data_IF_726620694071
#
_entry.id   IF_726620694071
#
_cell.length_a   1.000
_cell.length_b   1.000
_cell.length_c   1.000
_cell.angle_alpha   90.00
_cell.angle_beta   90.00
_cell.angle_gamma   90.00
#
_symmetry.space_group_name_H-M   'P 1'
#
loop_
_entity.id
_entity.type
_entity.pdbx_description
1 polymer ?
#
# COMPACT_ATOMS: atom_id res chain seq x y z
N UNK A 1 20.88 -55.31 -31.17
CA UNK A 1 20.82 -53.95 -30.81
C UNK A 1 19.24 -53.87 -29.82
N UNK A 2 19.47 -52.91 -29.11
CA UNK A 2 18.01 -52.47 -28.60
C UNK A 2 18.33 -51.00 -28.91
N UNK A 3 16.24 -50.86 -29.30
CA UNK A 3 16.41 -49.04 -29.78
C UNK A 3 16.30 -48.45 -28.77
N UNK A 4 17.17 -47.19 -28.60
CA UNK A 4 17.50 -45.81 -27.83
C UNK A 4 16.17 -45.32 -28.21
N UNK A 5 15.06 -45.44 -27.05
CA UNK A 5 14.04 -44.62 -26.81
C UNK A 5 14.25 -42.74 -27.00
N UNK A 6 14.14 -42.00 -27.60
CA UNK A 6 14.74 -40.61 -27.19
C UNK A 6 13.36 -39.88 -26.94
N UNK A 7 13.12 -38.99 -25.57
CA UNK A 7 12.43 -39.23 -24.32
C UNK A 7 12.90 -37.76 -25.15
N UNK A 8 11.84 -37.05 -25.30
CA UNK A 8 11.14 -35.32 -25.49
C UNK A 8 10.20 -35.07 -24.15
N UNK A 9 11.39 -34.33 -23.45
CA UNK A 9 10.12 -33.76 -21.76
C UNK A 9 9.04 -32.98 -22.95
N UNK A 10 7.91 -33.10 -22.33
CA UNK A 10 7.42 -31.86 -22.56
C UNK A 10 6.50 -31.11 -21.06
N UNK A 11 6.90 -30.05 -21.63
CA UNK A 11 6.72 -28.79 -20.36
C UNK A 11 5.47 -28.51 -20.73
N UNK A 12 4.41 -28.54 -19.37
CA UNK A 12 3.86 -27.75 -19.41
C UNK A 12 3.69 -26.11 -18.17
N UNK A 13 3.72 -25.02 -18.65
CA UNK A 13 3.94 -24.21 -17.66
C UNK A 13 2.34 -23.85 -17.33
N UNK A 14 2.23 -24.03 -15.70
CA UNK A 14 1.42 -23.13 -14.77
C UNK A 14 1.69 -22.69 -13.52
N UNK A 15 1.52 -21.36 -13.66
CA UNK A 15 1.45 -20.56 -12.26
C UNK A 15 2.96 -20.53 -12.08
N UNK A 16 3.95 -20.24 -13.34
CA UNK A 16 5.27 -19.54 -12.97
C UNK A 16 5.91 -21.09 -12.14
N UNK A 17 5.47 -22.44 -12.18
CA UNK A 17 6.18 -23.21 -11.47
C UNK A 17 5.89 -24.72 -13.09
N UNK A 18 7.65 -25.20 -12.55
CA UNK A 18 7.69 -26.20 -13.76
C UNK A 18 6.97 -27.86 -13.12
N UNK A 19 5.82 -28.39 -13.70
CA UNK A 19 5.11 -29.53 -12.52
C UNK A 19 5.84 -30.86 -13.74
N UNK A 20 6.66 -31.79 -13.13
CA UNK A 20 6.84 -32.99 -13.70
C UNK A 20 5.62 -33.93 -13.75
N UNK A 21 5.31 -34.32 -14.68
CA UNK A 21 4.73 -35.34 -14.58
C UNK A 21 5.55 -37.06 -14.78
N UNK A 22 5.74 -37.33 -13.45
CA UNK A 22 6.65 -39.47 -13.36
C UNK A 22 5.40 -40.09 -13.82
N UNK A 23 5.47 -40.16 -15.03
CA UNK A 23 4.91 -41.66 -14.80
C UNK A 23 5.48 -42.87 -14.47
N UNK A 24 5.09 -43.75 -13.58
CA UNK A 24 5.57 -44.48 -12.68
C UNK A 24 6.70 -45.75 -13.39
N UNK A 25 8.51 -45.03 -12.78
CA UNK A 25 9.19 -46.32 -12.99
C UNK A 25 10.39 -46.37 -11.75
N UNK A 26 10.04 -47.28 -10.84
CA UNK A 26 11.15 -47.48 -9.78
C UNK A 26 12.63 -47.47 -9.96
N UNK A 27 13.46 -46.63 -10.39
CA UNK A 27 14.30 -46.93 -10.07
C UNK A 27 15.15 -45.28 -9.68
N UNK A 28 16.02 -46.28 -8.82
CA UNK A 28 17.41 -45.42 -7.61
C UNK A 28 18.42 -44.37 -8.71
N UNK A 29 17.87 -42.87 -8.07
CA UNK A 29 18.64 -41.94 -8.99
C UNK A 29 19.96 -42.05 -7.91
N UNK A 30 20.94 -42.51 -8.71
CA UNK A 30 22.39 -41.98 -8.93
C UNK A 30 22.65 -39.93 -9.21
N UNK A 31 23.43 -39.21 -7.77
CA UNK A 31 23.88 -37.65 -7.57
C UNK A 31 25.08 -38.30 -8.75
N UNK A 32 25.09 -37.11 -10.08
CA UNK A 32 26.35 -36.79 -10.45
C UNK A 32 26.42 -35.21 -10.15
N UNK A 33 27.72 -34.99 -9.48
CA UNK A 33 28.57 -34.30 -9.65
C UNK A 33 29.00 -33.06 -10.77
N UNK A 34 28.35 -32.75 -11.16
CA UNK A 34 28.41 -31.70 -12.09
C UNK A 34 29.62 -31.05 -12.40
N UNK A 35 30.79 -30.85 -11.35
CA UNK A 35 31.85 -29.95 -10.85
C UNK A 35 32.97 -29.60 -12.16
N UNK A 36 32.66 -31.19 -12.87
CA UNK A 36 33.94 -31.98 -12.98
C UNK A 36 34.27 -32.24 -14.34
N UNK A 37 33.28 -31.70 -15.63
CA UNK A 37 33.59 -31.53 -16.57
C UNK A 37 33.10 -30.10 -17.34
N UNK A 38 33.37 -29.52 -17.42
CA UNK A 38 33.37 -27.74 -18.09
C UNK A 38 34.75 -26.99 -18.89
N UNK A 39 35.34 -28.17 -19.25
CA UNK A 39 36.98 -27.88 -19.95
C UNK A 39 36.44 -28.73 -21.61
N UNK A 40 35.96 -27.52 -22.50
CA UNK A 40 36.09 -27.67 -23.65
C UNK A 40 34.46 -27.97 -24.55
N UNK A 41 34.00 -27.30 -24.63
CA UNK A 41 32.96 -26.52 -25.59
C UNK A 41 32.60 -24.91 -26.21
N UNK A 42 32.83 -24.60 -27.10
CA UNK A 42 32.39 -23.27 -26.88
C UNK A 42 30.56 -23.10 -27.99
N UNK A 43 30.07 -22.45 -27.10
CA UNK A 43 29.09 -21.76 -28.04
C UNK A 43 27.91 -23.14 -27.69
N UNK A 44 27.23 -22.43 -26.16
CA UNK A 44 25.71 -22.38 -26.12
C UNK A 44 25.24 -20.93 -25.17
N UNK A 45 24.40 -20.45 -26.14
CA UNK A 45 23.26 -19.44 -25.37
C UNK A 45 22.90 -20.10 -24.02
N UNK A 46 23.74 -19.34 -22.81
CA UNK A 46 23.05 -19.97 -21.22
C UNK A 46 21.50 -19.13 -21.10
N UNK A 47 20.59 -20.33 -21.73
CA UNK A 47 18.95 -20.35 -21.30
C UNK A 47 19.07 -20.77 -19.82
N UNK A 48 18.61 -19.94 -18.87
CA UNK A 48 18.54 -20.40 -17.14
C UNK A 48 17.40 -21.18 -16.97
N UNK A 49 17.75 -22.56 -16.66
CA UNK A 49 17.21 -23.24 -16.59
C UNK A 49 17.21 -23.69 -14.50
N UNK A 50 15.64 -23.22 -13.62
CA UNK A 50 15.18 -23.04 -12.70
C UNK A 50 14.89 -24.36 -12.42
N UNK A 51 15.53 -25.03 -11.11
CA UNK A 51 15.80 -26.46 -10.83
C UNK A 51 15.11 -26.25 -9.17
N UNK A 52 13.77 -25.91 -9.07
CA UNK A 52 13.49 -26.51 -7.54
C UNK A 52 13.45 -27.63 -6.95
N UNK A 53 14.32 -27.77 -5.90
CA UNK A 53 15.12 -28.98 -4.31
C UNK A 53 14.53 -28.49 -3.64
N UNK A 54 12.80 -29.09 -3.01
CA UNK A 54 12.33 -29.18 -1.92
C UNK A 54 13.14 -29.90 -0.82
N UNK A 55 14.34 -28.91 -0.30
CA UNK A 55 14.64 -28.87 1.40
C UNK A 55 14.87 -28.27 2.21
N UNK A 56 13.65 -28.52 2.96
CA UNK A 56 13.86 -27.41 3.94
C UNK A 56 15.15 -26.44 4.52
N UNK A 57 15.02 -25.47 3.78
CA UNK A 57 16.32 -24.31 3.79
C UNK A 57 15.85 -23.48 5.81
N UNK A 58 17.04 -23.56 6.15
CA UNK A 58 16.57 -22.98 7.37
C UNK A 58 16.14 -21.44 6.86
N UNK A 59 15.17 -20.75 8.04
CA UNK A 59 14.20 -19.86 7.74
C UNK A 59 15.88 -18.11 7.55
N UNK A 60 15.99 -17.52 6.46
CA UNK A 60 16.81 -16.84 5.92
C UNK A 60 17.21 -16.94 4.72
N UNK A 61 17.58 -18.04 4.46
CA UNK A 61 18.50 -18.61 3.54
C UNK A 61 18.05 -18.36 1.85
N UNK A 62 16.28 -18.70 1.75
CA UNK A 62 15.67 -18.16 0.54
C UNK A 62 15.08 -17.03 -0.40
N UNK A 63 16.06 -16.02 0.39
CA UNK A 63 15.02 -14.53 -0.26
C UNK A 63 16.63 -14.27 -1.02
N UNK A 64 18.08 -14.52 -0.98
CA UNK A 64 19.05 -13.85 -1.41
C UNK A 64 19.49 -14.88 -3.00
N UNK A 65 19.23 -16.33 -2.63
CA UNK A 65 19.11 -17.18 -3.93
C UNK A 65 18.00 -16.95 -4.82
N UNK A 66 16.67 -16.30 -4.56
CA UNK A 66 15.82 -15.94 -5.65
C UNK A 66 16.31 -14.45 -5.97
N UNK A 67 17.12 -13.96 -5.68
CA UNK A 67 17.53 -12.47 -6.24
C UNK A 67 18.48 -12.81 -7.23
N UNK A 68 19.14 -13.91 -6.97
CA UNK A 68 20.54 -14.28 -7.90
C UNK A 68 20.00 -14.65 -9.37
N UNK A 69 18.93 -15.00 -9.74
CA UNK A 69 18.66 -15.54 -11.12
C UNK A 69 17.44 -14.83 -11.60
N UNK A 70 17.01 -13.76 -11.15
CA UNK A 70 16.05 -13.02 -11.88
C UNK A 70 16.95 -12.30 -13.07
N UNK A 71 16.48 -12.85 -14.55
CA UNK A 71 16.33 -12.22 -15.58
C UNK A 71 16.57 -10.84 -15.83
N UNK A 72 17.05 -10.02 -16.34
CA UNK A 72 17.06 -8.31 -16.15
C UNK A 72 15.25 -8.23 -17.25
N UNK A 73 15.21 -8.81 -17.90
CA UNK A 73 13.57 -8.48 -18.52
C UNK A 73 12.79 -9.24 -17.63
N UNK A 74 12.96 -10.07 -16.08
CA UNK A 74 12.05 -10.18 -14.28
C UNK A 74 11.92 -9.46 -14.00
N UNK A 75 13.00 -8.35 -13.86
CA UNK A 75 13.14 -7.55 -13.00
C UNK A 75 12.09 -5.91 -13.69
N UNK A 76 12.28 -5.89 -15.21
CA UNK A 76 11.26 -4.87 -15.67
C UNK A 76 9.81 -5.44 -15.85
N UNK A 77 9.58 -6.47 -15.30
CA UNK A 77 8.51 -7.29 -15.61
C UNK A 77 7.60 -6.77 -14.25
N UNK A 78 8.45 -7.05 -13.04
CA UNK A 78 8.05 -6.74 -11.85
C UNK A 78 7.64 -5.47 -11.50
N UNK A 79 8.70 -4.36 -11.84
CA UNK A 79 8.89 -3.33 -11.91
C UNK A 79 7.36 -2.48 -12.82
N UNK A 80 7.21 -3.29 -13.54
CA UNK A 80 5.85 -2.76 -14.32
C UNK A 80 4.50 -2.58 -13.02
N UNK A 81 4.50 -3.66 -12.33
CA UNK A 81 3.69 -3.96 -11.04
C UNK A 81 4.12 -3.45 -9.64
N UNK A 82 3.21 -2.88 -9.45
CA UNK A 82 3.23 -2.53 -7.64
C UNK A 82 3.08 -3.36 -7.05
N UNK A 83 3.98 -4.05 -5.67
CA UNK A 83 4.23 -4.88 -4.77
C UNK A 83 2.80 -4.82 -4.02
N UNK A 84 2.10 -3.79 -3.53
CA UNK A 84 0.62 -3.97 -3.28
C UNK A 84 -0.18 -4.80 -4.16
N UNK A 85 0.03 -4.61 -5.35
CA UNK A 85 -0.96 -5.04 -6.34
C UNK A 85 -0.66 -6.28 -6.63
N UNK A 86 0.37 -6.44 -6.97
CA UNK A 86 0.66 -8.01 -7.38
C UNK A 86 0.25 -8.75 -5.98
N UNK A 87 0.93 -8.78 -4.74
CA UNK A 87 0.38 -9.11 -3.31
C UNK A 87 -1.40 -9.65 -3.05
N UNK A 88 -1.93 -8.77 -3.74
CA UNK A 88 -3.67 -8.51 -3.53
C UNK A 88 -3.90 -9.31 -4.42
N UNK A 89 -3.12 -9.37 -5.89
CA UNK A 89 -3.49 -10.27 -7.04
C UNK A 89 -3.71 -11.56 -6.67
N UNK A 90 -2.33 -11.94 -6.13
CA UNK A 90 -1.55 -13.00 -5.48
C UNK A 90 -2.91 -13.78 -4.86
N UNK A 91 -3.27 -13.18 -3.67
CA UNK A 91 -3.86 -13.47 -2.55
C UNK A 91 -5.30 -13.93 -3.35
N UNK A 92 -5.78 -12.96 -4.20
CA UNK A 92 -7.16 -13.10 -5.37
C UNK A 92 -6.98 -14.56 -5.67
N UNK A 93 -5.79 -14.77 -6.32
CA UNK A 93 -5.80 -16.50 -7.08
C UNK A 93 -5.55 -17.39 -6.30
N UNK A 94 -4.88 -17.29 -5.24
CA UNK A 94 -5.08 -18.23 -4.16
C UNK A 94 -6.27 -18.75 -3.47
N UNK A 95 -7.11 -17.78 -3.36
CA UNK A 95 -8.12 -18.08 -2.94
C UNK A 95 -9.12 -18.54 -4.18
N UNK A 96 -9.06 -18.25 -5.40
CA UNK A 96 -10.01 -18.91 -6.42
C UNK A 96 -9.25 -20.16 -6.50
N UNK A 97 -7.99 -20.88 -6.35
CA UNK A 97 -7.72 -21.96 -6.39
C UNK A 97 -7.96 -22.77 -5.31
N UNK A 98 -7.63 -22.06 -4.14
CA UNK A 98 -7.23 -23.21 -2.82
C UNK A 98 -8.53 -22.60 -1.98
N UNK A 99 -9.69 -21.64 -1.68
CA UNK A 99 -10.45 -21.43 -0.91
C UNK A 99 -11.64 -22.41 -1.68
N UNK A 100 -12.12 -21.99 -2.64
CA UNK A 100 -13.25 -22.29 -3.49
C UNK A 100 -13.16 -23.42 -4.15
N UNK A 101 -11.64 -23.62 -5.00
CA UNK A 101 -11.43 -24.87 -5.46
C UNK A 101 -11.33 -24.68 -7.02
N UNK A 102 -11.63 -23.56 -7.46
CA UNK A 102 -11.35 -23.34 -8.66
C UNK A 102 -10.24 -23.58 -9.78
N UNK A 103 -10.52 -24.23 -11.17
CA UNK A 103 -9.26 -23.84 -12.08
C UNK A 103 -8.52 -23.18 -12.95
N UNK A 104 -7.55 -23.15 -12.93
CA UNK A 104 -7.37 -21.79 -14.49
C UNK A 104 -6.52 -23.11 -15.38
N UNK A 105 -6.77 -22.19 -16.66
CA UNK A 105 -7.77 -20.99 -16.99
C UNK A 105 -9.33 -21.48 -16.57
N UNK A 106 -9.55 -20.39 -15.99
CA UNK A 106 -10.89 -20.47 -15.91
C UNK A 106 -12.11 -20.42 -17.24
N UNK A 107 -13.30 -20.87 -16.89
CA UNK A 107 -14.56 -20.08 -17.92
C UNK A 107 -14.96 -19.36 -17.34
N UNK A 108 -16.11 -18.68 -18.10
CA UNK A 108 -16.98 -17.78 -17.72
C UNK A 108 -17.58 -18.56 -16.76
N UNK A 109 -18.64 -19.36 -16.76
CA UNK A 109 -19.26 -19.77 -15.87
C UNK A 109 -18.68 -20.31 -14.59
N UNK A 110 -17.57 -20.91 -14.51
CA UNK A 110 -16.51 -21.08 -13.33
C UNK A 110 -16.55 -19.75 -12.41
N UNK A 111 -16.37 -18.64 -13.45
CA UNK A 111 -16.60 -17.12 -12.51
C UNK A 111 -17.44 -16.90 -12.22
N UNK A 112 -18.89 -16.76 -13.05
CA UNK A 112 -20.00 -16.55 -12.41
C UNK A 112 -20.33 -17.22 -11.22
N UNK A 113 -20.11 -18.82 -11.41
CA UNK A 113 -20.04 -19.10 -9.85
C UNK A 113 -19.46 -18.82 -8.71
N UNK A 114 -18.36 -18.72 -8.74
CA UNK A 114 -17.26 -18.07 -7.85
C UNK A 114 -17.74 -16.70 -6.98
N UNK A 115 -18.73 -15.65 -7.99
CA UNK A 115 -18.88 -14.63 -7.64
C UNK A 115 -20.25 -14.67 -6.81
N UNK A 116 -20.78 -15.88 -7.25
CA UNK A 116 -22.06 -16.42 -6.45
C UNK A 116 -22.21 -17.06 -4.63
N UNK A 117 -21.08 -17.37 -5.10
CA UNK A 117 -20.53 -18.65 -3.90
C UNK A 117 -19.72 -17.45 -2.47
N UNK A 118 -19.40 -16.16 -3.30
CA UNK A 118 -18.97 -15.37 -2.12
C UNK A 118 -19.99 -14.13 -2.18
N UNK A 119 -20.86 -13.92 -3.24
CA UNK A 119 -22.32 -12.75 -3.06
C UNK A 119 -22.81 -13.05 -1.31
N UNK A 120 -22.71 -11.74 -0.81
CA UNK A 120 -23.16 -11.07 0.49
C UNK A 120 -22.14 -11.35 1.88
N UNK A 121 -20.70 -12.39 1.27
CA UNK A 121 -19.56 -12.66 2.32
C UNK A 121 -19.06 -11.85 1.97
N UNK A 122 -18.02 -11.23 0.66
CA UNK A 122 -17.11 -10.66 0.41
C UNK A 122 -17.61 -9.41 -0.08
N UNK A 123 -17.02 -8.17 -0.38
CA UNK A 123 -17.75 -7.12 -0.42
C UNK A 123 -17.61 -6.91 -1.55
N UNK A 124 -18.20 -5.99 -2.12
CA UNK A 124 -18.71 -5.90 -3.95
C UNK A 124 -17.02 -5.23 -4.57
N UNK A 125 -16.55 -4.29 -3.74
CA UNK A 125 -14.92 -4.16 -4.32
C UNK A 125 -14.23 -5.23 -4.11
N UNK A 126 -13.99 -5.84 -2.98
CA UNK A 126 -13.46 -7.21 -2.74
C UNK A 126 -14.07 -8.54 -4.13
N UNK A 127 -14.75 -8.59 -4.42
CA UNK A 127 -15.26 -8.84 -5.85
C UNK A 127 -14.49 -8.65 -7.00
N UNK A 128 -14.49 -7.08 -7.27
CA UNK A 128 -13.81 -6.56 -8.38
C UNK A 128 -12.99 -6.68 -8.35
N UNK A 129 -12.08 -6.41 -7.42
CA UNK A 129 -10.68 -7.03 -7.04
C UNK A 129 -10.63 -8.02 -7.53
N UNK A 130 -11.32 -9.10 -7.06
CA UNK A 130 -10.87 -10.72 -7.48
C UNK A 130 -11.15 -10.95 -9.31
N UNK A 131 -12.29 -10.62 -9.69
CA UNK A 131 -12.41 -10.12 -11.43
C UNK A 131 -11.04 -9.51 -11.97
N UNK A 132 -10.70 -8.55 -11.30
CA UNK A 132 -9.64 -8.05 -12.14
C UNK A 132 -7.61 -8.90 -11.68
N UNK A 133 -8.19 -9.51 -10.71
CA UNK A 133 -6.50 -10.30 -10.66
C UNK A 133 -6.98 -11.89 -11.44
N UNK A 134 -8.54 -12.27 -11.75
CA UNK A 134 -8.32 -13.53 -12.35
C UNK A 134 -8.46 -12.88 -14.28
N UNK A 135 -8.61 -11.72 -14.32
CA UNK A 135 -8.28 -11.16 -15.81
C UNK A 135 -7.24 -10.80 -16.04
N UNK A 136 -6.12 -10.21 -15.12
CA UNK A 136 -4.35 -10.03 -15.11
C UNK A 136 -3.88 -11.41 -15.27
N UNK A 137 -4.98 -12.50 -14.51
CA UNK A 137 -3.82 -14.05 -14.42
C UNK A 137 -3.88 -14.27 -16.42
N UNK A 138 -5.45 -14.71 -16.79
CA UNK A 138 -5.62 -15.03 -17.75
C UNK A 138 -4.88 -14.28 -19.02
N UNK A 139 -5.07 -12.57 -19.08
CA UNK A 139 -4.21 -12.13 -19.72
C UNK A 139 -2.75 -12.27 -19.83
N UNK A 140 -2.00 -12.09 -18.72
CA UNK A 140 -0.26 -12.64 -18.65
C UNK A 140 -0.04 -13.96 -19.12
N UNK A 141 -1.06 -14.84 -18.77
CA UNK A 141 -0.63 -16.28 -19.73
C UNK A 141 -1.62 -16.05 -21.20
N UNK A 142 -1.62 -15.52 -21.79
CA UNK A 142 -1.80 -15.28 -23.24
C UNK A 142 -3.61 -16.18 -23.28
N UNK A 143 -4.22 -16.55 -22.43
CA UNK A 143 -5.35 -16.49 -22.79
C UNK A 143 -6.71 -15.58 -22.67
N UNK A 144 -8.33 -15.41 -23.09
CA UNK A 144 -8.78 -14.63 -23.21
C UNK A 144 -9.66 -14.41 -22.20
N UNK A 145 -9.70 -13.47 -21.92
CA UNK A 145 -10.05 -12.81 -20.88
C UNK A 145 -11.39 -13.02 -20.65
N UNK A 146 -12.09 -14.16 -19.47
CA UNK A 146 -13.31 -14.70 -19.36
C UNK A 146 -13.97 -13.90 -18.84
N UNK A 147 -13.58 -13.08 -17.75
CA UNK A 147 -14.61 -11.99 -16.89
C UNK A 147 -15.38 -11.02 -17.56
N UNK A 148 -14.76 -10.90 -19.47
CA UNK A 148 -15.18 -9.96 -19.87
C UNK A 148 -16.72 -10.56 -20.51
N UNK A 149 -17.01 -11.75 -20.10
CA UNK A 149 -17.86 -12.84 -20.89
C UNK A 149 -19.60 -11.83 -20.18
N UNK A 150 -20.57 -11.92 -20.94
CA UNK A 150 -21.78 -11.37 -20.72
C UNK A 150 -22.61 -12.05 -19.26
N UNK A 151 -22.13 -13.32 -19.04
CA UNK A 151 -22.91 -13.83 -17.72
C UNK A 151 -22.18 -13.78 -16.93
N UNK A 152 -20.78 -13.27 -16.81
CA UNK A 152 -19.95 -12.75 -15.58
C UNK A 152 -20.20 -11.00 -15.47
N UNK A 153 -20.58 -10.59 -15.77
CA UNK A 153 -20.96 -9.07 -15.78
C UNK A 153 -22.25 -8.87 -15.41
N UNK A 154 -23.45 -10.03 -16.03
CA UNK A 154 -24.76 -10.20 -15.35
C UNK A 154 -24.96 -10.36 -13.92
N UNK A 155 -24.30 -11.62 -13.88
CA UNK A 155 -23.74 -11.79 -12.29
C UNK A 155 -23.28 -10.84 -11.59
N UNK A 156 -21.92 -10.27 -11.88
CA UNK A 156 -22.20 -9.32 -10.90
C UNK A 156 -22.85 -8.09 -10.63
N UNK A 157 -23.40 -7.91 -11.63
CA UNK A 157 -24.72 -6.52 -11.61
C UNK A 157 -26.08 -7.17 -10.80
N UNK A 158 -26.39 -8.47 -11.00
CA UNK A 158 -27.44 -8.80 -9.84
C UNK A 158 -26.96 -8.90 -8.21
N UNK A 159 -25.64 -9.65 -8.26
CA UNK A 159 -24.77 -9.39 -6.85
C UNK A 159 -25.20 -7.65 -6.23
N UNK A 160 -24.53 -6.76 -7.27
CA UNK A 160 -24.52 -5.82 -6.59
C UNK A 160 -26.29 -4.96 -6.32
N UNK A 161 -27.01 -5.40 -7.43
CA UNK A 161 -28.68 -5.29 -6.71
C UNK A 161 -28.86 -6.21 -5.51
N UNK A 162 -28.89 -7.13 -5.46
CA UNK A 162 -29.31 -7.93 -4.35
C UNK A 162 -28.52 -7.69 -2.92
N UNK A 163 -26.94 -7.12 -2.77
CA UNK A 163 -26.69 -6.92 -1.99
C UNK A 163 -25.74 -5.57 -1.99
N UNK A 164 -26.45 -4.32 -1.28
CA UNK A 164 -26.21 -3.65 -1.63
C UNK A 164 -25.49 -2.93 -0.82
N UNK A 165 -24.28 -2.05 -0.34
CA UNK A 165 -23.35 -2.65 0.64
C UNK A 165 -23.17 -0.40 1.04
N UNK A 166 -23.08 -0.46 2.22
CA UNK A 166 -22.86 1.25 1.87
C UNK A 166 -21.32 1.08 2.16
N UNK A 167 -20.44 1.83 1.17
CA UNK A 167 -19.26 2.29 1.65
C UNK A 167 -18.58 2.63 3.12
N UNK A 168 -18.36 1.95 4.19
CA UNK A 168 -17.90 2.46 4.71
C UNK A 168 -16.72 3.49 4.99
N UNK A 169 -16.95 4.49 4.98
CA UNK A 169 -15.57 5.44 4.59
C UNK A 169 -15.39 5.96 6.13
N UNK A 170 -13.79 6.42 6.11
CA UNK A 170 -13.15 6.42 7.00
C UNK A 170 -13.97 8.11 7.90
N UNK A 171 -14.02 7.83 9.19
CA UNK A 171 -13.99 9.29 9.59
C UNK A 171 -13.33 10.16 9.60
N UNK A 172 -13.50 11.91 9.40
CA UNK A 172 -12.80 12.69 9.01
C UNK A 172 -12.50 12.68 10.21
N UNK A 173 -10.59 13.17 10.64
CA UNK A 173 -10.14 13.44 11.94
C UNK A 173 -10.18 15.04 12.02
N UNK A 174 -11.39 15.19 13.09
CA UNK A 174 -11.63 16.49 13.01
C UNK A 174 -10.51 17.78 13.97
N UNK A 175 -10.23 18.58 13.51
CA UNK A 175 -9.33 19.80 13.77
C UNK A 175 -9.00 19.92 16.03
N UNK A 176 -10.32 19.38 16.09
CA UNK A 176 -10.53 19.96 17.65
C UNK A 176 -9.73 18.77 18.19
N UNK A 177 -10.06 17.34 17.67
CA UNK A 177 -9.45 15.92 17.98
C UNK A 177 -7.89 15.92 17.81
N UNK A 178 -7.48 16.23 16.31
CA UNK A 178 -6.60 17.02 16.31
C UNK A 178 -5.51 17.62 17.42
N UNK A 179 -6.22 18.60 17.80
CA UNK A 179 -5.64 19.55 18.87
C UNK A 179 -5.13 18.33 19.92
N UNK A 180 -6.53 18.00 20.72
CA UNK A 180 -6.82 17.29 21.89
C UNK A 180 -5.11 15.97 21.74
N UNK A 181 -5.23 15.38 20.24
CA UNK A 181 -4.45 14.45 20.67
C UNK A 181 -2.30 14.75 20.15
N UNK A 182 -2.30 16.22 19.94
CA UNK A 182 -0.81 16.82 19.75
C UNK A 182 -0.98 17.34 21.10
N UNK A 183 -1.59 17.81 22.00
CA UNK A 183 -1.37 18.19 23.26
C UNK A 183 -1.04 17.23 24.14
N UNK A 184 -1.75 16.29 23.90
CA UNK A 184 -1.46 14.79 25.13
C UNK A 184 -0.14 14.32 24.82
N UNK A 185 0.14 14.20 23.28
CA UNK A 185 1.40 13.96 23.24
C UNK A 185 3.12 14.81 23.25
N UNK A 186 2.42 16.40 23.03
CA UNK A 186 3.51 17.43 23.71
C UNK A 186 3.75 17.00 25.22
N UNK A 187 2.36 17.12 25.56
CA UNK A 187 2.64 16.89 27.13
C UNK A 187 3.45 15.79 27.80
N UNK A 188 3.17 14.08 26.75
CA UNK A 188 4.35 13.14 27.32
C UNK A 188 5.56 13.47 26.75
N UNK A 189 5.87 13.86 25.89
CA UNK A 189 6.82 14.48 25.69
C UNK A 189 7.85 15.15 26.35
N UNK A 190 7.22 16.46 27.01
CA UNK A 190 7.51 16.93 28.31
C UNK A 190 7.91 16.48 29.25
N UNK A 191 7.17 15.61 30.00
CA UNK A 191 7.05 14.53 30.98
C UNK A 191 8.29 13.50 30.82
N UNK A 192 8.50 12.42 29.52
CA UNK A 192 9.27 11.89 29.48
C UNK A 192 10.82 12.69 29.12
N UNK A 193 11.05 14.15 28.73
CA UNK A 193 12.08 14.48 28.57
C UNK A 193 12.94 14.52 30.43
N UNK A 194 12.05 15.26 31.13
CA UNK A 194 12.05 15.44 32.55
C UNK A 194 12.48 14.22 33.22
N UNK A 195 11.58 13.46 33.05
CA UNK A 195 12.14 11.86 33.40
C UNK A 195 13.69 11.11 32.67
N UNK A 196 14.08 11.49 32.16
CA UNK A 196 15.15 11.19 31.12
C UNK A 196 14.99 9.65 30.39
N UNK A 197 13.21 9.75 29.99
CA UNK A 197 13.02 8.70 29.22
C UNK A 197 12.92 8.67 27.85
N UNK A 198 14.01 8.30 26.77
CA UNK A 198 14.77 8.27 25.73
C UNK A 198 13.40 8.06 24.79
N UNK A 199 13.17 6.26 24.97
CA UNK A 199 11.97 5.87 24.02
C UNK A 199 10.76 6.48 24.58
N UNK A 200 10.11 7.26 25.61
CA UNK A 200 8.61 8.20 25.44
C UNK A 200 8.83 9.04 24.60
N UNK A 201 9.82 9.66 24.65
CA UNK A 201 9.95 10.97 24.25
C UNK A 201 10.24 11.17 22.58
N UNK A 202 11.04 9.86 22.33
CA UNK A 202 11.49 9.56 20.68
C UNK A 202 9.71 8.99 19.84
N UNK A 203 9.30 8.70 20.54
CA UNK A 203 7.64 8.15 19.96
C UNK A 203 7.10 9.31 20.00
N UNK A 204 6.81 10.05 21.41
CA UNK A 204 6.22 11.46 21.08
C UNK A 204 6.27 12.36 20.46
N UNK A 205 7.64 12.80 19.84
CA UNK A 205 7.94 13.39 18.83
C UNK A 205 7.92 12.64 17.61
N UNK A 206 8.48 11.68 17.26
CA UNK A 206 7.51 11.17 16.15
C UNK A 206 5.95 11.29 15.85
N UNK A 207 5.36 10.97 16.82
CA UNK A 207 3.90 10.62 16.40
C UNK A 207 3.55 11.64 16.30
N UNK A 208 3.94 13.14 16.98
CA UNK A 208 3.26 14.08 16.67
C UNK A 208 3.98 15.03 15.10
N UNK A 209 4.73 14.38 14.88
CA UNK A 209 5.52 14.89 13.26
C UNK A 209 4.82 14.10 12.18
N UNK A 210 4.70 12.82 12.61
CA UNK A 210 3.46 11.81 11.46
C UNK A 210 2.18 12.47 11.42
N UNK A 211 2.04 12.65 12.34
CA UNK A 211 0.51 13.06 12.75
C UNK A 211 -0.20 14.54 11.89
N UNK A 212 0.28 15.55 12.54
CA UNK A 212 0.86 16.85 11.83
C UNK A 212 1.01 16.81 10.17
N UNK A 213 2.56 16.70 10.10
CA UNK A 213 2.49 15.91 7.99
C UNK A 213 1.11 15.67 7.46
N UNK A 214 0.81 14.42 8.25
CA UNK A 214 -0.17 13.62 7.19
C UNK A 214 -1.24 14.21 7.44
N UNK A 215 -1.97 15.34 8.26
CA UNK A 215 -3.17 16.16 8.39
C UNK A 215 -2.78 17.20 7.68
N UNK A 216 -1.87 18.16 7.66
CA UNK A 216 -1.78 19.33 6.96
C UNK A 216 -1.57 18.95 5.68
N UNK A 217 -0.51 18.18 5.17
CA UNK A 217 -0.25 17.31 3.50
C UNK A 217 -1.27 16.69 3.09
N UNK A 218 -2.31 16.20 3.95
CA UNK A 218 -3.17 14.70 3.48
C UNK A 218 -2.52 13.73 2.92
N UNK A 219 -1.41 13.56 3.26
CA UNK A 219 -0.70 12.78 2.74
C UNK A 219 -1.09 11.08 3.00
N UNK A 220 -1.10 10.28 2.13
CA UNK A 220 -1.08 8.76 2.78
C UNK A 220 -0.29 8.04 3.58
N UNK A 221 -0.69 6.81 4.06
CA UNK A 221 0.14 6.22 5.13
C UNK A 221 1.89 5.85 4.06
N UNK A 222 1.35 5.35 3.07
CA UNK A 222 2.23 4.95 2.10
C UNK A 222 3.41 5.95 1.95
N UNK A 223 2.59 7.27 1.46
CA UNK A 223 3.37 8.52 1.18
C UNK A 223 4.14 8.54 2.10
N UNK A 224 3.43 9.20 3.81
CA UNK A 224 4.53 9.59 4.80
C UNK A 224 5.74 7.92 5.06
N UNK A 225 5.69 6.96 4.98
CA UNK A 225 6.53 5.79 5.31
C UNK A 225 7.41 6.12 4.40
N UNK A 226 7.34 6.73 3.16
CA UNK A 226 8.25 7.07 2.00
C UNK A 226 9.44 8.10 2.27
N UNK A 227 8.95 8.72 2.92
CA UNK A 227 9.82 10.25 2.78
C UNK A 227 10.87 9.93 3.27
N UNK A 228 11.98 10.72 2.80
CA UNK A 228 13.46 10.28 3.04
C UNK A 228 14.18 11.99 3.43
N UNK A 229 14.63 11.64 4.58
CA UNK A 229 15.53 13.14 5.24
C UNK A 229 16.38 14.11 3.77
N UNK A 230 16.96 13.61 2.97
CA UNK A 230 17.74 13.81 1.70
C UNK A 230 16.56 14.68 0.96
N UNK A 231 15.18 14.47 0.62
CA UNK A 231 14.20 14.89 0.16
C UNK A 231 13.68 15.84 0.75
N UNK A 232 13.62 16.03 1.95
CA UNK A 232 13.16 17.47 2.96
C UNK A 232 14.41 18.46 2.71
N UNK A 233 13.50 19.62 2.89
CA UNK A 233 13.89 20.71 3.32
C UNK A 233 13.01 21.45 3.85
N UNK A 234 13.38 21.65 5.64
CA UNK A 234 12.55 22.60 6.11
C UNK A 234 13.31 24.13 7.42
N UNK A 235 12.69 24.88 6.69
CA UNK A 235 13.23 25.70 7.83
C UNK A 235 12.03 26.08 8.77
N UNK A 236 12.78 26.69 10.24
CA UNK A 236 11.51 27.06 11.14
C UNK A 236 10.91 28.21 10.80
N UNK A 237 9.82 28.53 10.75
CA UNK A 237 8.97 29.57 10.77
C UNK A 237 8.84 30.23 9.42
N UNK A 238 9.15 29.36 8.18
CA UNK A 238 9.10 29.39 6.65
C UNK A 238 8.13 28.38 6.47
N UNK A 239 8.68 27.01 6.14
CA UNK A 239 7.85 26.45 6.05
C UNK A 239 8.98 25.06 5.44
N UNK A 240 8.49 23.61 4.73
CA UNK A 240 8.87 22.55 4.70
C UNK A 240 8.63 21.92 3.11
N UNK A 241 9.57 22.24 2.04
CA UNK A 241 9.21 21.48 0.74
C UNK A 241 9.37 19.71 1.19
N UNK A 242 9.08 19.29 0.64
CA UNK A 242 8.90 17.96 0.81
C UNK A 242 9.08 16.94 -1.08
N UNK A 243 10.07 16.43 -1.12
CA UNK A 243 9.65 15.86 -2.79
C UNK A 243 9.78 14.22 -2.22
N UNK A 244 9.05 13.58 -3.19
CA UNK A 244 8.25 12.11 -3.16
C UNK A 244 8.72 11.05 -4.49
N UNK A 245 9.52 10.92 -5.23
CA UNK A 245 10.07 10.52 -6.33
C UNK A 245 8.54 9.36 -6.64
N UNK A 246 7.96 8.43 -5.96
CA UNK A 246 6.65 8.08 -6.68
C UNK A 246 5.81 7.96 -5.03
N UNK A 247 4.70 8.28 -5.73
CA UNK A 247 3.25 8.43 -5.15
C UNK A 247 2.16 7.60 -6.29
N UNK A 248 0.83 7.18 -5.36
CA UNK A 248 -0.48 5.93 -5.88
C UNK A 248 -0.99 6.81 -7.26
N UNK A 249 -0.81 8.30 -7.09
CA UNK A 249 -1.32 8.89 -8.27
C UNK A 249 -0.44 9.24 -9.31
N UNK A 250 0.64 9.02 -8.80
CA UNK A 250 2.04 9.35 -10.33
C UNK A 250 1.98 8.38 -10.86
N UNK A 251 1.57 8.12 -12.14
CA UNK A 251 1.52 6.89 -12.90
C UNK A 251 2.82 6.67 -13.57
N UNK A 252 3.39 7.75 -13.98
CA UNK A 252 4.80 8.32 -14.80
C UNK A 252 5.66 8.21 -14.11
N UNK A 253 5.70 7.78 -12.96
CA UNK A 253 7.07 7.90 -12.04
C UNK A 253 7.80 9.12 -11.84
N UNK A 254 7.44 10.59 -12.22
CA UNK A 254 8.07 12.06 -12.30
C UNK A 254 8.28 12.09 -11.25
N UNK A 255 7.60 11.44 -9.71
CA UNK A 255 7.67 12.06 -8.04
C UNK A 255 6.92 13.76 -8.10
N UNK A 256 7.04 14.21 -7.01
CA UNK A 256 6.00 15.27 -7.03
C UNK A 256 6.35 15.84 -5.68
N UNK A 257 6.90 17.26 -5.72
CA UNK A 257 7.28 18.23 -4.73
C UNK A 257 6.26 18.68 -4.12
N UNK A 258 5.96 19.14 -2.74
CA UNK A 258 4.99 19.08 -2.06
C UNK A 258 5.52 20.77 -1.01
N UNK A 259 5.09 21.72 -0.55
CA UNK A 259 5.29 22.78 0.22
C UNK A 259 4.43 23.03 0.85
N UNK A 260 4.51 23.18 2.11
CA UNK A 260 3.71 23.50 3.53
C UNK A 260 4.12 24.20 4.52
N UNK A 261 3.52 25.89 4.34
CA UNK A 261 4.29 27.01 4.86
C UNK A 261 4.10 26.29 6.55
N UNK A 262 5.13 27.13 7.65
CA UNK A 262 4.86 27.08 9.21
C UNK A 262 3.39 27.53 9.40
N UNK A 263 3.03 26.84 10.81
CA UNK A 263 2.13 27.33 11.08
C UNK A 263 2.49 27.65 12.27
N UNK A 264 1.47 29.05 13.18
CA UNK A 264 1.36 29.48 14.92
C UNK A 264 1.40 28.22 15.89
N UNK A 265 0.27 27.40 15.48
CA UNK A 265 -0.52 26.68 16.32
C UNK A 265 -0.55 25.10 14.83
N UNK A 266 -0.22 23.91 15.77
CA UNK A 266 -0.28 22.53 14.97
C UNK A 266 0.81 22.56 13.89
N UNK A 267 2.31 23.49 14.02
CA UNK A 267 3.11 23.48 13.14
C UNK A 267 3.83 22.06 12.34
N UNK A 268 3.64 21.77 11.68
CA UNK A 268 4.03 20.20 11.13
C UNK A 268 5.54 20.72 10.85
N UNK A 269 6.23 21.73 10.56
CA UNK A 269 7.38 22.42 10.08
C UNK A 269 8.33 21.96 11.26
N UNK A 270 7.74 22.48 12.35
CA UNK A 270 8.52 22.21 13.79
C UNK A 270 8.44 21.13 14.09
N UNK A 271 7.33 20.46 14.28
CA UNK A 271 7.22 18.94 14.67
C UNK A 271 7.99 18.32 13.79
N UNK A 272 8.44 18.40 12.76
CA UNK A 272 9.59 17.54 11.93
C UNK A 272 10.75 17.94 12.43
N UNK A 273 11.03 18.98 12.29
CA UNK A 273 12.41 19.61 12.55
C UNK A 273 12.72 19.02 14.21
N UNK A 274 11.67 18.98 15.40
CA UNK A 274 12.34 18.96 16.68
C UNK A 274 12.03 17.25 16.46
N UNK A 275 11.50 16.56 15.73
CA UNK A 275 11.74 15.24 15.78
C UNK A 275 12.76 14.36 15.25
N UNK A 276 13.51 15.14 13.85
CA UNK A 276 14.47 14.75 13.83
C UNK A 276 15.67 14.95 14.13
N UNK A 277 15.74 16.19 15.08
CA UNK A 277 16.67 16.67 16.27
C UNK A 277 16.76 16.03 17.26
N UNK A 278 15.36 15.31 17.80
CA UNK A 278 15.67 14.70 19.07
C UNK A 278 16.16 13.30 18.62
N UNK A 279 15.86 12.63 17.49
CA UNK A 279 16.03 11.60 16.94
C UNK A 279 17.61 11.43 16.59
N UNK A 280 18.16 12.54 16.03
CA UNK A 280 19.37 12.41 15.63
C UNK A 280 19.69 12.35 14.64
N UNK A 281 18.70 12.19 13.34
CA UNK A 281 18.53 11.73 12.07
C UNK A 281 18.82 12.65 10.69
N UNK A 282 20.03 11.75 10.15
CA UNK A 282 21.06 12.70 9.08
C UNK A 282 20.73 12.37 7.65
N UNK A 283 19.84 10.94 7.64
CA UNK A 283 20.03 10.08 6.30
C UNK A 283 18.52 9.15 6.26
N UNK A 284 17.76 8.75 5.54
CA UNK A 284 17.16 8.12 4.96
C UNK A 284 15.42 8.18 5.53
N UNK A 285 14.83 7.22 5.78
CA UNK A 285 13.46 7.13 6.40
C UNK A 285 13.10 8.25 7.16
N UNK A 286 12.54 9.41 7.01
CA UNK A 286 12.04 9.79 8.04
C UNK A 286 11.18 9.84 9.36
N UNK A 287 10.39 8.54 8.79
CA UNK A 287 9.92 7.96 10.09
C UNK A 287 9.89 6.58 9.83
N UNK A 288 10.64 6.27 11.48
CA UNK A 288 11.60 4.40 11.65
C UNK A 288 10.52 3.70 12.41
N UNK A 289 10.57 3.17 12.94
CA UNK A 289 10.47 1.81 14.06
C UNK A 289 11.36 2.12 15.08
N UNK A 290 10.77 2.33 16.49
CA UNK A 290 11.47 2.34 17.72
C UNK A 290 11.05 1.95 18.54
N UNK A 291 12.44 0.49 19.22
CA UNK A 291 12.06 -0.24 20.37
C UNK A 291 11.84 0.10 21.67
N UNK A 292 11.36 -0.52 22.09
CA UNK A 292 11.46 -1.03 23.83
C UNK A 292 12.46 -0.20 24.58
N UNK A 293 13.65 0.07 24.03
CA UNK A 293 14.63 0.78 24.70
C UNK A 293 15.32 1.70 24.12
N UNK A 294 14.03 2.33 22.84
CA UNK A 294 14.83 3.52 22.37
C UNK A 294 15.64 3.58 21.32
N UNK A 295 15.77 2.26 20.43
CA UNK A 295 16.79 2.32 19.29
C UNK A 295 15.84 2.55 18.35
N UNK A 296 16.38 3.38 17.19
CA UNK A 296 15.77 3.12 15.75
C UNK A 296 16.05 1.95 14.95
N UNK A 297 14.98 1.61 14.45
CA UNK A 297 14.89 1.11 12.95
C UNK A 297 15.66 1.51 11.83
N UNK A 298 16.71 1.11 10.77
CA UNK A 298 17.74 1.78 9.86
C UNK A 298 16.56 1.42 8.92
N UNK A 299 15.47 0.51 8.94
CA UNK A 299 14.07 0.57 7.61
C UNK A 299 13.06 1.57 8.24
N UNK A 300 12.67 2.14 7.03
CA UNK A 300 11.41 3.05 7.35
C UNK A 300 9.90 2.21 7.83
N UNK A 301 9.18 3.08 8.43
CA UNK A 301 8.06 2.34 9.58
C UNK A 301 7.19 1.78 8.56
N UNK A 302 6.75 0.96 8.19
CA UNK A 302 5.39 0.50 7.57
C UNK A 302 3.96 1.06 7.34
N UNK A 303 3.33 1.30 6.12
CA UNK A 303 2.05 1.78 6.06
C UNK A 303 0.91 1.43 6.98
N UNK A 304 1.19 0.12 7.07
CA UNK A 304 -0.05 -0.15 8.40
C UNK A 304 0.29 0.27 9.59
N UNK A 305 1.99 0.71 10.33
CA UNK A 305 1.72 0.97 11.47
C UNK A 305 1.04 2.47 11.40
N UNK A 306 0.91 2.83 10.60
CA UNK A 306 0.52 4.26 10.81
C UNK A 306 -0.93 4.78 11.62
N UNK A 307 -1.71 3.33 10.97
CA UNK A 307 -3.55 3.37 11.95
C UNK A 307 -3.10 2.88 13.09
N UNK A 308 -2.40 1.93 13.93
CA UNK A 308 -2.01 1.63 15.58
C UNK A 308 -1.82 2.76 15.89
N UNK A 309 -0.78 3.57 15.59
CA UNK A 309 -0.43 4.39 16.06
C UNK A 309 -0.81 6.05 16.26
N UNK A 310 -1.79 6.26 15.24
CA UNK A 310 -3.16 7.39 14.85
C UNK A 310 -3.90 7.02 15.98
N UNK A 311 -4.34 5.52 16.25
CA UNK A 311 -5.73 5.40 17.35
C UNK A 311 -5.10 5.34 18.74
N UNK A 312 -3.92 4.80 18.89
CA UNK A 312 -2.96 5.11 20.35
C UNK A 312 -2.90 6.59 20.93
N UNK A 313 -2.54 7.50 19.82
CA UNK A 313 -2.52 8.96 20.01
C UNK A 313 -3.79 9.51 20.69
N UNK A 314 -5.25 9.14 19.87
CA UNK A 314 -6.22 9.44 20.05
C UNK A 314 -6.95 9.00 21.42
N UNK A 315 -6.79 7.97 21.48
CA UNK A 315 -7.08 7.00 22.78
C UNK A 315 -6.91 7.02 23.81
N UNK A 316 -5.70 7.87 23.86
CA UNK A 316 -4.53 8.47 25.07
C UNK A 316 -5.02 9.61 25.17
N UNK A 317 -5.65 10.52 24.00
CA UNK A 317 -6.03 11.47 24.53
C UNK A 317 -7.65 11.84 24.86
N UNK A 318 -8.24 10.41 25.36
CA UNK A 318 -9.42 10.16 25.80
C UNK A 318 -10.52 10.20 24.29
N UNK A 319 -10.33 9.99 22.97
CA UNK A 319 -10.76 10.29 21.93
C UNK A 319 -11.25 8.33 21.50
N UNK A 320 -12.47 8.16 21.29
CA UNK A 320 -12.47 7.18 20.88
C UNK A 320 -12.03 6.77 19.41
N UNK A 321 -10.93 5.79 19.23
CA UNK A 321 -10.90 5.88 17.68
C UNK A 321 -10.68 4.66 16.70
N UNK A 322 -11.56 4.15 17.20
CA UNK A 322 -12.25 2.72 16.09
C UNK A 322 -12.41 3.31 15.10
N UNK A 323 -13.10 3.87 14.56
CA UNK A 323 -13.66 4.83 13.46
C UNK A 323 -12.62 5.46 12.67
N UNK A 324 -11.55 5.47 13.60
CA UNK A 324 -10.05 6.61 12.41
C UNK A 324 -9.35 5.37 11.87
N UNK A 325 -9.04 5.99 10.93
CA UNK A 325 -7.95 5.39 10.00
C UNK A 325 -6.88 5.95 9.41
N UNK A 326 -5.83 5.37 8.56
CA UNK A 326 -5.09 6.77 8.16
C UNK A 326 -5.67 7.80 6.93
N UNK A 327 -6.81 7.30 6.20
CA UNK A 327 -7.59 8.14 5.69
C UNK A 327 -7.90 8.84 6.25
N UNK A 328 -8.39 9.14 7.84
CA UNK A 328 -9.38 10.45 8.65
C UNK A 328 -8.20 11.43 8.29
N UNK A 329 -6.77 11.56 8.66
CA UNK A 329 -5.84 13.01 8.63
C UNK A 329 -6.47 13.44 7.14
N UNK A 330 -6.26 12.62 5.79
CA UNK A 330 -6.77 13.62 5.12
C UNK A 330 -7.91 13.54 4.80
N UNK A 331 -8.79 12.91 4.80
CA UNK A 331 -10.79 13.40 5.14
C UNK A 331 -10.80 14.98 6.26
N UNK A 332 -9.91 14.61 7.50
CA UNK A 332 -9.70 15.63 8.43
C UNK A 332 -9.50 16.96 7.80
N UNK A 333 -8.27 17.16 6.63
CA UNK A 333 -8.07 18.08 6.27
C UNK A 333 -8.72 18.52 5.23
N UNK A 334 -9.08 17.79 4.24
CA UNK A 334 -10.17 18.05 3.50
C UNK A 334 -11.09 18.87 3.93
N UNK A 335 -12.03 18.08 5.05
CA UNK A 335 -13.46 18.91 5.76
C UNK A 335 -12.62 20.02 6.29
N UNK A 336 -11.33 20.43 6.49
CA UNK A 336 -11.34 21.56 7.36
C UNK A 336 -11.74 22.51 6.18
N UNK A 337 -10.02 22.32 5.15
CA UNK A 337 -10.44 23.30 3.98
C UNK A 337 -11.36 23.72 3.02
N UNK A 338 -12.40 22.48 2.93
CA UNK A 338 -13.28 23.07 2.57
C UNK A 338 -14.38 23.81 3.56
N UNK A 339 -14.27 23.63 4.62
CA UNK A 339 -14.89 24.46 5.30
C UNK A 339 -14.20 26.01 5.91
N UNK A 340 -13.13 25.98 5.74
CA UNK A 340 -12.47 27.24 5.65
C UNK A 340 -12.30 28.16 4.23
N UNK A 341 -13.54 27.85 3.34
CA UNK A 341 -13.87 28.29 1.85
C UNK A 341 -12.13 27.82 1.11
N UNK A 342 -11.84 27.35 1.09
CA UNK A 342 -10.89 26.72 -0.25
C UNK A 342 -11.80 26.01 -1.18
N UNK A 343 -11.66 26.47 -2.30
CA UNK A 343 -12.18 26.19 -3.68
C UNK A 343 -11.57 24.91 -3.86
N UNK A 344 -12.30 23.97 -5.02
CA UNK A 344 -12.31 22.54 -4.96
C UNK A 344 -10.43 22.25 -6.12
N UNK A 345 -10.65 23.13 -7.00
CA UNK A 345 -9.24 23.49 -7.89
C UNK A 345 -7.70 23.59 -6.61
N UNK A 346 -7.96 24.37 -5.47
CA UNK A 346 -6.87 24.16 -5.22
C UNK A 346 -6.77 24.09 -3.94
N UNK A 347 -8.07 22.65 -3.84
CA UNK A 347 -7.55 21.66 -2.49
C UNK A 347 -7.10 20.58 -3.29
N UNK A 348 -8.24 20.05 -4.87
CA UNK A 348 -7.32 19.35 -5.45
C UNK A 348 -5.87 18.59 -5.41
N UNK A 349 -5.24 20.43 -6.16
CA UNK A 349 -4.02 20.44 -6.27
C UNK A 349 -3.08 20.72 -5.12
N UNK A 350 -3.29 21.39 -4.22
CA UNK A 350 -2.45 20.71 -2.95
C UNK A 350 -2.60 19.68 -1.85
N UNK A 351 -3.54 18.69 -2.02
CA UNK A 351 -4.00 17.25 -1.94
C UNK A 351 -3.11 16.47 -2.81
N UNK A 352 -3.38 16.59 -4.18
CA UNK A 352 -2.73 16.00 -5.40
C UNK A 352 -3.39 15.10 -5.75
N UNK A 353 -5.17 15.16 -5.74
CA UNK A 353 -6.14 14.71 -6.42
C UNK A 353 -5.97 15.06 -8.00
N UNK A 354 -6.16 13.64 -8.65
CA UNK A 354 -6.08 13.71 -10.27
C UNK A 354 -7.42 13.85 -10.79
N UNK A 355 -8.49 13.18 -9.43
CA UNK A 355 -9.72 12.49 -10.37
C UNK A 355 -10.84 13.30 -9.38
N UNK A 356 -11.52 13.73 -9.95
CA UNK A 356 -12.76 15.07 -9.27
C UNK A 356 -13.71 13.86 -7.95
N UNK A 357 -14.11 13.06 -8.74
CA UNK A 357 -14.80 12.02 -8.18
C UNK A 357 -13.70 12.11 -6.54
N UNK A 358 -12.90 11.88 -6.84
CA UNK A 358 -11.52 11.15 -5.61
C UNK A 358 -12.23 12.26 -4.70
N UNK A 359 -12.29 13.64 -4.63
CA UNK A 359 -12.07 15.07 -4.34
C UNK A 359 -13.76 15.17 -4.26
N UNK A 360 -14.86 14.94 -4.29
CA UNK A 360 -16.23 14.98 -4.42
C UNK A 360 -16.30 14.32 -3.09
N UNK A 361 -16.23 12.66 -3.13
CA UNK A 361 -16.15 12.48 -1.44
C UNK A 361 -15.31 12.63 -0.40
N UNK A 362 -14.98 13.51 -0.48
CA UNK A 362 -14.67 14.32 0.65
C UNK A 362 -15.05 15.82 1.06
N UNK A 363 -15.79 16.22 0.06
CA UNK A 363 -16.51 17.90 0.45
C UNK A 363 -18.24 17.73 0.43
N UNK A 364 -18.50 16.09 -0.35
CA UNK A 364 -20.07 15.80 -0.01
C UNK A 364 -20.23 15.51 1.30
N UNK A 365 -19.73 15.07 2.53
CA UNK A 365 -19.48 14.70 3.75
C UNK A 365 -20.15 15.82 4.75
N UNK A 366 -20.02 17.10 4.26
CA UNK A 366 -21.06 18.49 4.97
C UNK A 366 -22.57 18.27 4.43
N UNK A 367 -23.60 17.71 5.00
CA UNK A 367 -24.88 17.77 4.77
C UNK A 367 -25.74 19.19 4.53
N UNK A 368 -24.85 20.21 4.96
CA UNK A 368 -25.79 21.30 4.86
C UNK A 368 -24.94 22.26 4.06
N UNK A 369 -25.49 22.63 2.68
CA UNK A 369 -24.83 23.77 2.05
C UNK A 369 -24.55 24.96 2.66
N UNK A 370 -23.71 25.85 2.76
CA UNK A 370 -23.12 26.97 3.21
C UNK A 370 -24.44 27.60 2.28
N UNK A 371 -25.76 28.09 2.90
CA UNK A 371 -26.81 29.07 2.52
C UNK A 371 -25.62 30.94 2.61
N UNK A 372 -25.65 31.35 1.62
CA UNK A 372 -24.68 32.29 1.48
C UNK A 372 -25.85 33.43 2.46
N UNK A 373 -25.25 33.64 3.24
CA UNK A 373 -25.84 34.66 4.43
C UNK A 373 -26.56 35.69 3.57
N UNK A 374 -27.78 36.01 3.14
CA UNK A 374 -28.16 37.25 2.67
C UNK A 374 -28.58 38.21 3.66
N UNK A 375 -27.36 39.02 3.09
CA UNK A 375 -27.20 40.19 4.11
C UNK A 375 -28.45 41.43 3.69
N UNK A 376 -29.21 40.93 4.53
CA UNK A 376 -30.07 42.00 4.34
C UNK A 376 -29.60 43.56 4.31
N UNK A 377 -30.26 44.39 3.54
CA UNK A 377 -29.94 45.68 3.13
C UNK A 377 -30.29 46.28 4.11
N UNK A 378 -29.48 47.07 5.10
CA UNK A 378 -30.74 48.14 5.83
C UNK A 378 -31.51 48.78 5.14
N UNK A 379 -32.92 49.33 5.13
CA UNK A 379 -33.58 49.81 5.40
C UNK A 379 -33.27 51.52 5.70
N UNK A 380 -32.80 52.20 4.69
CA UNK A 380 -32.50 53.32 5.10
C UNK A 380 -33.62 54.43 5.17
N UNK A 381 -33.97 54.77 6.50
CA UNK A 381 -34.98 55.20 6.56
C UNK A 381 -35.46 57.14 5.67
#
# INVERSE_FOLDING_TARGET
MPAKAVFQPTYLYLNGRLRWQASSYRGRCQFWDWRKKTEGVAGIQAGSVIVHVHHRAPPGASSLLQVMFMSELDRYLQAATRDNTRRSYRAAIEHFEGSWGGFLPATADSIARYLVAYAGELSINTLKLRLSALAQWHNSQGFADPTKAPVVRKVFKGIRALHPAQEKQAEPLQLQHLEQAVAWLEQEAQTAQSADNQPVLLRAKRDTALILLGFWRGFRSDELCRLQIEHVQASAGAGITLYLPRSKSDRENLGKTYQTPALQRLCPVQAYIDWISAAALVRGPVFRGIDRWGHLSEEGLHANSVIPLLRQALERAGIPAEHYTSHSLRRGFATWAHQSGWDLKSLMSYVGWKDMKSAMRYVDANPFPVMPRIVEKPVIP
#
